data_IF_020095468060
#
_entry.id   IF_020095468060
#
_cell.length_a   1.000
_cell.length_b   1.000
_cell.length_c   1.000
_cell.angle_alpha   90.00
_cell.angle_beta   90.00
_cell.angle_gamma   90.00
#
_symmetry.space_group_name_H-M   'P 1'
#
loop_
_entity.id
_entity.type
_entity.pdbx_description
1 polymer ?
#
# COMPACT_ATOMS: atom_id res chain seq x y z
N UNK A 1 16.69 -51.72 26.11
CA UNK A 1 16.55 -50.13 26.60
C UNK A 1 16.23 -48.98 25.99
N UNK A 2 15.73 -48.06 26.91
CA UNK A 2 14.93 -47.15 25.96
C UNK A 2 15.38 -45.22 25.32
N UNK A 3 15.37 -45.36 24.57
CA UNK A 3 15.65 -43.92 24.38
C UNK A 3 14.50 -43.37 23.19
N UNK A 4 13.59 -43.07 24.10
CA UNK A 4 12.15 -42.20 23.55
C UNK A 4 12.75 -40.24 23.30
N UNK A 5 13.36 -39.99 21.91
CA UNK A 5 13.92 -39.05 21.57
C UNK A 5 12.18 -37.88 21.57
N UNK A 6 12.36 -36.83 22.48
CA UNK A 6 11.34 -36.15 22.87
C UNK A 6 12.12 -34.92 21.99
N UNK A 7 11.12 -34.35 20.88
CA UNK A 7 11.21 -33.28 20.05
C UNK A 7 10.55 -32.30 20.80
N UNK A 8 11.39 -31.36 21.47
CA UNK A 8 10.85 -30.24 22.28
C UNK A 8 10.38 -28.65 20.64
N UNK A 9 9.05 -28.99 20.58
CA UNK A 9 8.37 -27.76 19.47
C UNK A 9 8.52 -26.36 20.37
N UNK A 10 9.50 -25.63 20.18
CA UNK A 10 9.02 -24.54 20.36
C UNK A 10 8.38 -23.84 19.44
N UNK A 11 7.16 -23.57 19.96
CA UNK A 11 6.09 -22.13 19.63
C UNK A 11 6.79 -20.85 19.92
N UNK A 12 7.41 -20.74 18.63
CA UNK A 12 7.61 -19.09 18.86
C UNK A 12 6.03 -18.55 18.95
N UNK A 13 5.93 -17.70 20.48
CA UNK A 13 5.20 -17.16 20.55
C UNK A 13 5.26 -15.32 19.56
N UNK A 14 4.20 -16.05 18.12
CA UNK A 14 4.30 -14.59 17.61
C UNK A 14 3.35 -13.44 18.12
N UNK A 15 3.87 -12.50 18.92
CA UNK A 15 3.16 -11.58 19.40
C UNK A 15 2.29 -10.64 18.25
N UNK A 16 1.64 -10.87 18.65
CA UNK A 16 0.29 -10.37 18.22
C UNK A 16 0.20 -9.31 19.30
N UNK A 17 1.20 -8.01 19.13
CA UNK A 17 0.94 -7.16 20.03
C UNK A 17 -0.69 -6.46 19.06
N UNK A 18 -1.42 -5.77 19.69
CA UNK A 18 -2.38 -5.34 19.44
C UNK A 18 -2.08 -3.97 18.73
N UNK A 19 -1.48 -4.00 17.12
CA UNK A 19 -1.79 -3.02 16.45
C UNK A 19 -2.47 -2.45 15.98
N UNK A 20 -3.47 -1.45 16.24
CA UNK A 20 -4.84 -0.72 15.59
C UNK A 20 -4.80 -0.69 14.05
N UNK A 21 -6.03 -0.63 13.69
CA UNK A 21 -5.51 -1.59 11.97
C UNK A 21 -5.06 -0.86 11.36
N UNK A 22 -3.82 -1.31 10.58
CA UNK A 22 -2.46 -0.61 10.03
C UNK A 22 -3.14 -0.75 8.58
N UNK A 23 -3.01 0.21 7.33
CA UNK A 23 -2.67 0.28 6.26
C UNK A 23 -1.44 0.75 5.45
N UNK A 24 -1.17 -0.29 4.89
CA UNK A 24 -0.32 -0.06 4.16
C UNK A 24 -0.13 0.95 2.64
N UNK A 25 0.57 2.00 3.27
CA UNK A 25 0.29 3.08 1.87
C UNK A 25 1.40 2.42 0.98
N UNK A 26 0.85 3.87 -0.24
CA UNK A 26 2.25 3.51 -1.31
C UNK A 26 2.79 5.08 -1.59
N UNK A 27 3.98 4.79 -2.12
CA UNK A 27 4.68 6.11 -2.48
C UNK A 27 5.35 6.41 -3.66
N UNK A 28 4.64 6.63 -4.55
CA UNK A 28 5.13 7.15 -5.77
C UNK A 28 6.24 7.79 -5.54
N UNK A 29 7.37 7.54 -6.32
CA UNK A 29 8.81 8.81 -6.38
C UNK A 29 8.57 9.59 -7.22
N UNK A 30 7.51 10.15 -8.08
CA UNK A 30 7.12 11.40 -8.57
C UNK A 30 5.70 12.18 -8.13
N UNK A 31 5.64 12.74 -7.84
CA UNK A 31 4.41 13.96 -7.64
C UNK A 31 4.57 13.70 -6.17
N UNK A 32 5.04 15.58 -5.27
CA UNK A 32 4.67 16.01 -3.97
C UNK A 32 3.17 15.56 -3.55
N UNK A 33 2.12 14.96 -4.11
CA UNK A 33 1.38 14.25 -2.90
C UNK A 33 1.25 13.55 -1.24
N UNK A 34 2.35 13.10 -1.20
CA UNK A 34 2.19 12.16 0.37
C UNK A 34 2.34 10.50 -0.17
N UNK A 35 2.19 10.06 0.91
CA UNK A 35 1.74 8.48 0.86
C UNK A 35 -0.27 8.44 0.23
N UNK A 36 0.14 7.35 -0.61
CA UNK A 36 -1.72 6.93 -0.89
C UNK A 36 -1.51 5.98 -0.50
N UNK A 37 -3.29 5.81 -0.12
CA UNK A 37 -3.61 4.52 0.30
C UNK A 37 -5.06 4.28 -0.78
N UNK A 38 -5.17 3.02 -0.15
CA UNK A 38 -6.17 2.05 -1.23
C UNK A 38 -7.49 2.63 -0.51
N UNK A 39 -8.23 3.68 -1.73
CA UNK A 39 -9.72 4.51 -1.14
C UNK A 39 -10.46 3.83 -0.50
N UNK A 40 -10.79 2.30 -0.87
CA UNK A 40 -11.94 1.55 -0.60
C UNK A 40 -11.74 1.30 1.11
N UNK A 41 -10.66 0.41 1.16
CA UNK A 41 -9.99 0.39 2.30
C UNK A 41 -9.46 1.76 3.37
N UNK A 42 -9.43 2.77 3.38
CA UNK A 42 -9.39 4.29 3.89
C UNK A 42 -11.11 3.81 4.66
N UNK A 43 -11.45 4.48 3.08
CA UNK A 43 -12.66 4.70 3.80
C UNK A 43 -13.63 3.67 4.76
N UNK A 44 -13.51 2.65 4.34
CA UNK A 44 -13.99 1.31 5.08
C UNK A 44 -13.77 1.28 6.76
N UNK A 45 -12.24 1.57 6.93
CA UNK A 45 -11.81 2.37 8.03
C UNK A 45 -11.60 3.20 9.04
N UNK A 46 -12.34 4.28 8.22
CA UNK A 46 -12.77 6.03 8.66
C UNK A 46 -14.45 5.35 9.06
N UNK A 47 -15.02 4.31 8.66
CA UNK A 47 -16.49 4.41 8.60
C UNK A 47 -17.47 5.48 7.27
N UNK A 48 -16.87 5.65 6.49
CA UNK A 48 -17.08 6.81 5.29
C UNK A 48 -17.84 5.38 4.12
N UNK A 49 -18.85 6.01 3.68
CA UNK A 49 -19.23 5.28 2.23
C UNK A 49 -19.23 5.83 0.89
N UNK A 50 -17.98 5.81 0.81
CA UNK A 50 -17.77 5.95 -0.80
C UNK A 50 -18.82 6.11 -1.96
N UNK A 51 -19.10 7.07 -2.52
CA UNK A 51 -20.09 7.12 -3.90
C UNK A 51 -19.11 7.47 -4.94
N UNK A 52 -18.82 6.98 -6.15
CA UNK A 52 -18.25 6.58 -7.22
C UNK A 52 -19.37 6.86 -8.19
N UNK A 53 -19.63 8.34 -8.57
CA UNK A 53 -19.93 8.24 -9.97
C UNK A 53 -19.27 8.63 -11.16
N UNK A 54 -19.40 7.36 -12.13
CA UNK A 54 -18.72 6.95 -12.74
C UNK A 54 -18.95 7.74 -13.96
N UNK A 55 -19.74 8.09 -14.69
CA UNK A 55 -20.15 8.89 -15.82
C UNK A 55 -20.29 10.38 -15.87
N UNK A 56 -20.15 10.54 -14.65
CA UNK A 56 -19.38 12.22 -14.02
C UNK A 56 -17.69 12.63 -13.52
N UNK A 57 -17.13 11.07 -13.13
CA UNK A 57 -15.76 11.03 -12.88
C UNK A 57 -15.70 11.83 -11.47
N UNK A 58 -16.63 11.16 -10.79
CA UNK A 58 -16.51 12.13 -9.06
C UNK A 58 -16.48 10.94 -8.20
N UNK A 59 -16.12 10.84 -7.05
CA UNK A 59 -15.63 10.71 -6.17
C UNK A 59 -16.54 11.21 -4.90
N UNK A 60 -17.21 10.67 -4.46
CA UNK A 60 -17.91 11.44 -2.72
C UNK A 60 -17.39 10.42 -1.92
N UNK A 61 -16.74 11.34 -1.17
CA UNK A 61 -16.45 11.03 0.44
C UNK A 61 -16.75 11.85 1.77
N UNK A 62 -17.33 11.34 2.56
CA UNK A 62 -18.19 12.52 3.78
C UNK A 62 -18.29 13.82 3.30
N UNK A 63 -19.42 13.18 2.48
CA UNK A 63 -20.11 14.46 1.87
C UNK A 63 -18.95 16.00 0.91
N UNK A 64 -17.91 15.62 0.52
CA UNK A 64 -17.02 16.07 0.11
C UNK A 64 -16.53 15.35 -1.47
N UNK A 65 -16.92 16.23 -2.51
CA UNK A 65 -16.70 15.43 -4.34
C UNK A 65 -15.24 16.04 -4.71
N UNK A 66 -14.88 14.78 -4.81
CA UNK A 66 -13.36 14.86 -5.95
C UNK A 66 -13.52 14.61 -7.22
N UNK A 67 -12.91 15.32 -8.15
CA UNK A 67 -12.53 14.58 -9.44
C UNK A 67 -11.75 13.10 -9.40
N UNK A 68 -11.71 12.09 -10.16
CA UNK A 68 -11.28 10.84 -9.95
C UNK A 68 -10.54 10.77 -11.28
N UNK A 69 -10.16 11.94 -12.10
CA UNK A 69 -9.11 12.30 -13.08
C UNK A 69 -8.21 12.97 -12.66
N UNK A 70 -7.80 13.16 -11.93
CA UNK A 70 -6.69 13.74 -10.51
C UNK A 70 -6.63 12.17 -9.48
N UNK A 71 -6.90 11.82 -9.50
CA UNK A 71 -6.58 10.44 -8.11
C UNK A 71 -5.58 8.99 -9.47
N UNK A 72 -4.36 8.58 -8.52
CA UNK A 72 -4.11 7.96 -8.83
C UNK A 72 -4.56 6.13 -8.69
N UNK A 73 -4.52 5.40 -9.99
CA UNK A 73 -5.18 3.75 -9.36
C UNK A 73 -3.70 3.02 -9.31
N UNK A 74 -4.28 1.47 -8.61
CA UNK A 74 -3.67 1.01 -9.03
C UNK A 74 -3.86 0.46 -10.31
N UNK A 75 -2.62 -0.80 -10.66
CA UNK A 75 -2.41 -1.39 -11.93
C UNK A 75 -4.36 -1.88 -12.36
N UNK A 76 -4.73 -2.65 -11.41
CA UNK A 76 -6.23 -3.22 -11.26
C UNK A 76 -6.97 -2.15 -11.83
N UNK A 77 -6.61 -0.85 -11.86
CA UNK A 77 -7.94 0.02 -11.69
C UNK A 77 -8.44 0.47 -10.31
N UNK A 78 -7.96 -0.08 -9.20
CA UNK A 78 -8.36 0.46 -7.74
C UNK A 78 -8.03 1.95 -7.53
N UNK A 79 -8.59 2.59 -6.94
CA UNK A 79 -8.69 4.25 -6.61
C UNK A 79 -7.67 3.91 -5.81
N UNK A 80 -7.12 4.79 -5.52
CA UNK A 80 -5.58 5.63 -4.80
C UNK A 80 -5.96 7.21 -4.39
N UNK A 81 -5.79 6.98 -2.91
CA UNK A 81 -6.65 8.81 -2.25
C UNK A 81 -5.06 9.08 -1.23
N UNK A 82 -5.27 10.57 -2.06
CA UNK A 82 -3.88 11.29 -0.88
C UNK A 82 -4.40 11.49 0.61
N UNK A 83 -3.04 11.09 1.85
CA UNK A 83 -3.91 12.19 2.60
C UNK A 83 -3.53 12.94 3.05
N UNK A 84 -3.78 14.28 1.58
CA UNK A 84 -4.00 15.85 1.94
C UNK A 84 -6.10 15.31 1.81
N UNK A 85 -6.29 14.89 0.38
CA UNK A 85 -7.86 14.32 -0.19
C UNK A 85 -8.45 13.58 1.09
N UNK A 86 -7.73 13.24 2.07
CA UNK A 86 -8.54 12.22 3.38
C UNK A 86 -8.95 13.65 4.20
N UNK A 87 -7.94 14.28 4.41
CA UNK A 87 -7.90 16.04 5.11
C UNK A 87 -9.16 16.95 5.01
N UNK A 88 -9.21 17.02 3.50
CA UNK A 88 -9.82 17.76 2.88
C UNK A 88 -11.26 17.22 2.91
N UNK A 89 -11.58 15.77 2.99
CA UNK A 89 -12.60 14.97 3.39
C UNK A 89 -12.69 15.16 4.65
N UNK A 90 -12.10 15.44 5.59
CA UNK A 90 -12.35 15.31 7.48
C UNK A 90 -11.69 14.69 7.72
N UNK A 91 -11.04 14.05 7.57
CA UNK A 91 -9.67 13.10 8.53
C UNK A 91 -9.19 14.07 9.16
N UNK A 92 -8.61 14.03 10.54
CA UNK A 92 -7.99 13.97 11.03
C UNK A 92 -6.01 13.65 11.26
N UNK A 93 -4.97 13.95 11.03
CA UNK A 93 -3.98 13.47 10.94
C UNK A 93 -3.32 13.43 12.01
N UNK A 94 -2.56 12.76 12.40
CA UNK A 94 -1.67 12.76 13.79
C UNK A 94 -0.13 12.09 13.54
N UNK A 95 1.05 13.13 14.38
CA UNK A 95 2.10 12.00 13.80
C UNK A 95 3.10 11.95 12.83
N UNK A 96 3.81 11.39 12.45
CA UNK A 96 4.53 11.53 11.13
C UNK A 96 5.72 12.12 11.73
N UNK A 97 6.73 12.03 12.73
CA UNK A 97 7.81 12.67 13.22
C UNK A 97 8.53 11.27 13.86
N UNK A 98 9.93 11.10 13.63
CA UNK A 98 10.59 9.83 13.80
C UNK A 98 10.04 8.62 13.37
N UNK A 99 9.93 7.63 14.66
CA UNK A 99 9.78 5.91 14.22
C UNK A 99 8.27 6.17 14.21
N UNK A 100 7.29 7.37 14.56
CA UNK A 100 5.90 7.17 14.85
C UNK A 100 4.85 7.42 13.68
N UNK A 101 4.01 5.97 13.51
CA UNK A 101 3.85 5.98 12.13
C UNK A 101 2.68 7.18 12.43
N UNK A 102 2.22 7.59 11.09
CA UNK A 102 0.92 8.57 10.71
C UNK A 102 0.07 8.34 11.16
N UNK A 103 -0.82 8.33 12.07
CA UNK A 103 -2.68 7.94 12.49
C UNK A 103 -3.22 8.87 11.80
N UNK A 104 -4.25 8.42 11.37
CA UNK A 104 -5.61 9.08 10.31
C UNK A 104 -6.67 8.81 11.35
N UNK A 105 -7.74 9.64 11.52
CA UNK A 105 -9.05 9.36 12.41
C UNK A 105 -9.99 10.22 11.83
N UNK A 106 -10.87 9.74 11.91
CA UNK A 106 -12.59 10.95 11.98
C UNK A 106 -13.27 9.44 12.71
N UNK A 107 -14.33 10.47 13.76
CA UNK A 107 -15.56 10.32 14.73
C UNK A 107 -14.88 8.61 15.53
N UNK A 108 -13.92 8.70 16.46
CA UNK A 108 -14.01 7.70 17.05
C UNK A 108 -13.49 6.57 16.21
N UNK A 109 -13.32 6.47 15.47
CA UNK A 109 -12.47 5.66 14.29
C UNK A 109 -10.54 5.84 13.82
N UNK A 110 -10.11 5.13 13.79
CA UNK A 110 -8.71 5.47 13.36
C UNK A 110 -8.08 4.11 13.13
N UNK A 111 -6.72 4.51 12.13
CA UNK A 111 -5.63 3.56 11.69
C UNK A 111 -4.67 4.38 11.65
N UNK A 112 -3.74 3.27 11.34
CA UNK A 112 -2.04 4.17 11.36
C UNK A 112 -2.02 3.34 10.26
N UNK A 113 -1.04 4.18 9.25
CA UNK A 113 -0.35 4.00 7.82
C UNK A 113 1.00 3.94 8.14
N UNK A 114 1.44 2.38 7.42
CA UNK A 114 2.65 1.99 7.40
C UNK A 114 3.26 2.03 6.25
N UNK A 115 4.50 2.52 6.57
CA UNK A 115 5.43 2.00 4.97
C UNK A 115 5.67 0.50 4.47
N UNK A 116 5.16 0.15 3.15
CA UNK A 116 5.70 -1.22 2.88
C UNK A 116 7.30 -1.08 2.43
N UNK A 117 7.53 -2.19 2.59
CA UNK A 117 8.66 -2.94 1.74
C UNK A 117 8.26 -2.36 0.39
N UNK A 118 9.56 -2.24 -0.92
CA UNK A 118 9.13 -1.87 -1.96
C UNK A 118 9.95 -2.99 -2.61
N UNK A 119 9.89 -4.03 -3.61
CA UNK A 119 10.93 -4.49 -4.78
C UNK A 119 10.19 -4.80 -5.89
N UNK A 120 11.08 -5.10 -7.03
CA UNK A 120 10.93 -4.89 -8.57
C UNK A 120 11.21 -6.52 -9.00
N UNK A 121 10.36 -6.95 -9.59
CA UNK A 121 10.51 -8.08 -10.30
C UNK A 121 10.60 -8.56 -11.62
N UNK A 122 11.62 -9.23 -12.45
CA UNK A 122 11.91 -8.97 -13.76
C UNK A 122 11.81 -10.40 -14.24
N UNK A 123 10.87 -10.84 -15.12
CA UNK A 123 10.24 -11.86 -15.89
C UNK A 123 11.26 -11.70 -17.29
N UNK A 124 12.33 -12.32 -17.33
CA UNK A 124 13.13 -12.16 -18.67
C UNK A 124 12.54 -13.30 -19.67
N UNK A 125 11.80 -14.39 -19.34
CA UNK A 125 11.09 -15.41 -20.24
C UNK A 125 9.85 -14.39 -20.50
N UNK A 126 9.07 -13.82 -19.89
CA UNK A 126 8.02 -12.89 -20.10
C UNK A 126 7.94 -11.78 -20.77
N UNK A 127 9.52 -10.89 -20.69
CA UNK A 127 10.02 -9.53 -21.01
C UNK A 127 9.03 -8.62 -19.76
N UNK A 128 8.59 -9.10 -18.55
CA UNK A 128 7.93 -8.67 -18.16
C UNK A 128 9.01 -7.64 -16.68
N UNK A 129 8.24 -6.62 -15.91
CA UNK A 129 8.69 -5.70 -14.95
C UNK A 129 7.57 -5.59 -14.27
N UNK A 130 7.48 -6.34 -12.72
CA UNK A 130 6.57 -6.05 -11.94
C UNK A 130 6.66 -5.11 -10.88
N UNK A 131 6.41 -4.07 -10.01
CA UNK A 131 7.05 -3.47 -9.24
C UNK A 131 5.30 -3.48 -7.92
N UNK A 132 6.48 -3.59 -7.05
CA UNK A 132 5.46 -3.98 -5.92
C UNK A 132 5.78 -3.32 -4.13
N UNK A 133 4.88 -2.51 -3.53
CA UNK A 133 4.92 -1.56 -2.44
C UNK A 133 4.10 -2.74 -1.31
N UNK A 134 5.01 -3.70 -0.57
CA UNK A 134 4.22 -4.65 0.43
C UNK A 134 3.72 -5.93 -0.42
N UNK A 135 2.49 -5.58 -0.54
CA UNK A 135 1.47 -6.45 -1.01
C UNK A 135 0.82 -5.78 -2.24
N UNK A 136 0.99 -5.25 -2.61
CA UNK A 136 0.52 -4.47 -3.71
C UNK A 136 1.66 -3.90 -5.24
N UNK A 137 0.43 -4.61 -6.29
CA UNK A 137 1.29 -4.48 -6.95
C UNK A 137 0.78 -2.90 -7.47
N UNK A 138 1.81 -2.30 -7.79
CA UNK A 138 1.74 -0.71 -7.86
C UNK A 138 2.27 -0.12 -10.10
N UNK A 139 2.82 -1.18 -10.69
CA UNK A 139 3.62 -0.99 -11.61
C UNK A 139 3.85 -2.49 -12.51
N UNK A 140 3.44 -2.43 -13.90
CA UNK A 140 3.37 -3.52 -14.44
C UNK A 140 3.86 -3.20 -15.97
N UNK A 141 4.56 -3.35 -16.38
CA UNK A 141 5.58 -2.93 -17.69
C UNK A 141 5.71 -4.32 -18.61
N UNK A 142 5.77 -4.17 -19.75
CA UNK A 142 7.12 -4.74 -20.93
C UNK A 142 7.76 -4.23 -20.71
N UNK A 143 8.96 -4.69 -20.60
CA UNK A 143 10.38 -4.67 -20.53
C UNK A 143 10.96 -4.87 -22.09
N UNK A 144 12.73 -4.79 -22.51
CA UNK A 144 13.14 -5.31 -23.36
C UNK A 144 14.32 -5.75 -22.03
N UNK A 145 14.79 -6.88 -22.28
CA UNK A 145 16.24 -7.04 -21.46
C UNK A 145 17.71 -6.89 -22.27
N UNK A 146 17.38 -6.34 -23.35
CA UNK A 146 18.62 -6.47 -24.28
C UNK A 146 19.11 -7.70 -24.94
N UNK A 147 19.71 -7.56 -26.79
CA UNK A 147 20.23 -8.57 -26.84
C UNK A 147 21.78 -9.45 -26.57
N UNK A 148 22.54 -8.48 -26.19
CA UNK A 148 23.70 -8.52 -26.22
C UNK A 148 24.45 -8.97 -25.40
N UNK A 149 24.13 -8.56 -23.74
CA UNK A 149 24.81 -9.26 -22.73
C UNK A 149 23.25 -9.72 -21.94
N UNK A 150 22.87 -10.26 -21.35
CA UNK A 150 22.19 -11.23 -20.47
C UNK A 150 22.10 -10.35 -19.46
N UNK A 151 20.81 -10.07 -18.94
CA UNK A 151 20.79 -9.35 -17.29
C UNK A 151 20.90 -10.14 -16.79
N UNK A 152 21.62 -10.33 -15.86
CA UNK A 152 22.22 -11.55 -14.66
C UNK A 152 20.72 -11.67 -13.93
N UNK A 153 20.51 -13.08 -13.80
CA UNK A 153 18.79 -13.10 -12.65
C UNK A 153 19.85 -13.36 -11.31
N UNK A 154 19.01 -12.84 -10.71
CA UNK A 154 18.88 -12.90 -8.97
C UNK A 154 18.61 -11.81 -8.43
N UNK A 155 18.73 -11.93 -7.03
CA UNK A 155 18.35 -11.10 -6.05
C UNK A 155 19.12 -9.78 -6.33
N UNK A 156 19.12 -8.72 -6.13
CA UNK A 156 19.99 -7.04 -6.48
C UNK A 156 19.28 -6.24 -5.38
N UNK A 157 20.02 -5.33 -4.65
CA UNK A 157 19.38 -4.62 -3.82
C UNK A 157 19.86 -3.41 -4.51
N UNK A 158 18.76 -2.12 -4.54
CA UNK A 158 18.83 -0.65 -4.98
C UNK A 158 19.62 0.11 -4.28
N UNK A 159 20.76 0.76 -4.10
CA UNK A 159 21.71 1.82 -3.14
C UNK A 159 20.54 3.18 -3.49
#
# INVERSE_FOLDING_TARGET
>A
MKTTFLAFLLLASISNCLAGPALEAVNFALGARGPFLPMAEAAKRLGWRPRLDEEKGTLTLNKKTFSTEKMRSFVDGRILISVADLTNAGARVRGGEGDNPLKISFVGRSFKIIQAAKRAEINLAEQRLRAWEGSRLVLESRISSGRGRSTPCGEFEAG
#
